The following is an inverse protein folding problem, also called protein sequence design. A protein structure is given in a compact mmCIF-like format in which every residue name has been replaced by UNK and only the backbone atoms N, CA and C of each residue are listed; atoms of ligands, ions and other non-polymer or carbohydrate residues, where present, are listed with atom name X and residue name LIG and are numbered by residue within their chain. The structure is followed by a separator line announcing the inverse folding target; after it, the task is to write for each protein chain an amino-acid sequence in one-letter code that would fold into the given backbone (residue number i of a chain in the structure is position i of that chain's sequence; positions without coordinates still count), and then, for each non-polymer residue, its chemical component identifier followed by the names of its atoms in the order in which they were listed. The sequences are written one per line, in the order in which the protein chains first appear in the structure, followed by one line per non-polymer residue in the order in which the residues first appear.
data_IF_477725896173
#
_entry.id   IF_477725896173
#
_cell.length_a   1.000
_cell.length_b   1.000
_cell.length_c   1.000
_cell.angle_alpha   90.00
_cell.angle_beta   90.00
_cell.angle_gamma   90.00
#
_symmetry.space_group_name_H-M   'P 1'
#
loop_
_entity.id
_entity.type
_entity.pdbx_description
1 polymer ?
#
# COMPACT_ATOMS: atom_id res chain seq x y z
N UNK A 1 10.01 -0.98 -17.45
CA UNK A 1 10.38 -2.33 -17.07
C UNK A 1 8.59 -2.98 -16.47
N UNK A 2 8.49 -4.66 -16.52
CA UNK A 2 7.32 -5.19 -16.77
C UNK A 2 7.05 -5.01 -15.30
N UNK A 3 5.83 -4.67 -15.07
CA UNK A 3 5.06 -4.65 -13.38
C UNK A 3 5.47 -6.57 -12.97
N UNK A 4 6.25 -6.16 -12.25
CA UNK A 4 6.44 -7.66 -10.98
C UNK A 4 5.80 -7.65 -9.94
N UNK A 5 5.53 -6.61 -9.10
CA UNK A 5 5.37 -6.52 -7.45
C UNK A 5 4.39 -4.94 -7.71
N UNK A 6 3.21 -5.52 -7.07
CA UNK A 6 2.02 -4.13 -7.01
C UNK A 6 1.85 -3.43 -5.33
N UNK A 7 1.88 -2.19 -4.70
CA UNK A 7 1.43 -1.77 -3.61
C UNK A 7 -0.18 -1.65 -3.66
N UNK A 8 -1.10 -1.85 -3.20
CA UNK A 8 -2.71 -1.46 -3.17
C UNK A 8 -2.87 -1.20 -1.83
N UNK A 9 -3.25 0.05 -1.71
CA UNK A 9 -3.69 0.70 -0.44
C UNK A 9 -4.64 1.37 -0.70
N UNK A 10 -6.64 1.01 -0.46
CA UNK A 10 -7.35 1.44 -0.76
C UNK A 10 -8.64 2.08 0.29
N UNK A 11 -9.10 3.30 0.16
CA UNK A 11 -10.27 3.53 1.03
C UNK A 11 -11.16 2.90 0.40
N UNK A 12 -11.72 3.24 -1.07
CA UNK A 12 -12.64 3.22 -1.71
C UNK A 12 -11.99 1.53 -2.67
N UNK A 13 -12.74 0.57 -2.18
CA UNK A 13 -12.86 -0.74 -2.62
C UNK A 13 -13.53 -1.26 -3.51
N UNK A 14 -14.04 -0.49 -4.80
CA UNK A 14 -14.83 -0.45 -6.12
C UNK A 14 -14.09 -0.55 -7.15
N UNK A 15 -14.36 -1.79 -7.47
CA UNK A 15 -13.03 -2.87 -8.76
C UNK A 15 -11.89 -3.20 -8.24
N UNK A 16 -11.71 -3.06 -6.53
CA UNK A 16 -10.27 -3.53 -5.93
C UNK A 16 -10.34 -5.20 -6.57
N UNK A 17 -11.39 -6.06 -6.42
CA UNK A 17 -11.22 -7.41 -6.30
C UNK A 17 -10.60 -8.21 -7.71
N UNK A 18 -11.73 -7.68 -8.65
CA UNK A 18 -12.17 -7.88 -10.16
C UNK A 18 -9.90 -7.01 -10.83
N UNK A 19 -9.79 -6.41 -10.08
CA UNK A 19 -8.29 -5.75 -11.17
C UNK A 19 -7.04 -6.80 -9.91
N UNK A 20 -7.22 -6.78 -8.73
CA UNK A 20 -6.25 -7.96 -7.91
C UNK A 20 -6.12 -9.33 -8.73
N UNK A 21 -7.33 -9.98 -9.44
CA UNK A 21 -7.61 -11.18 -9.72
C UNK A 21 -6.51 -10.86 -11.13
N UNK A 22 -6.57 -10.07 -12.03
CA UNK A 22 -5.77 -9.49 -13.46
C UNK A 22 -4.42 -9.56 -12.79
N UNK A 23 -3.99 -8.51 -11.84
CA UNK A 23 -2.76 -9.11 -11.42
C UNK A 23 -1.98 -10.05 -11.37
N UNK A 24 -2.50 -10.62 -10.22
CA UNK A 24 -2.42 -12.06 -9.54
C UNK A 24 -2.25 -13.21 -10.81
N UNK A 25 -3.21 -13.02 -11.86
CA UNK A 25 -3.24 -14.00 -12.94
C UNK A 25 -2.32 -13.30 -13.68
N UNK A 26 -1.72 -12.43 -14.00
CA UNK A 26 -0.20 -11.58 -14.74
C UNK A 26 1.10 -12.29 -13.71
N UNK A 27 0.68 -12.74 -12.26
CA UNK A 27 2.16 -13.15 -12.15
C UNK A 27 2.56 -12.64 -11.22
N UNK A 28 1.54 -11.25 -10.71
CA UNK A 28 2.35 -9.60 -10.21
C UNK A 28 1.76 -10.38 -8.62
N UNK A 29 2.87 -9.77 -7.93
CA UNK A 29 3.01 -10.20 -6.50
C UNK A 29 1.83 -8.85 -5.74
N UNK A 30 1.18 -9.09 -4.90
CA UNK A 30 0.87 -8.10 -4.84
C UNK A 30 1.03 -7.88 -2.76
N UNK A 31 1.28 -6.52 -2.99
CA UNK A 31 1.47 -6.06 -1.15
C UNK A 31 0.42 -5.23 -0.87
N UNK A 32 0.10 -5.29 0.10
CA UNK A 32 -1.20 -4.31 1.17
C UNK A 32 -1.43 -4.39 1.96
N UNK A 33 -1.64 -3.11 2.89
CA UNK A 33 -1.84 -3.29 4.10
C UNK A 33 -3.49 -2.70 4.73
N UNK A 34 -3.46 -3.30 6.14
CA UNK A 34 -5.03 -3.17 6.47
C UNK A 34 -6.34 -3.53 6.55
N UNK A 35 -7.04 -3.23 5.73
CA UNK A 35 -8.56 -3.21 5.42
C UNK A 35 -8.41 -3.60 3.46
N UNK A 36 -7.09 -3.47 3.23
CA UNK A 36 -7.19 -3.07 1.66
C UNK A 36 -6.41 -4.85 1.64
N UNK A 37 -5.57 -5.40 2.43
CA UNK A 37 -5.17 -6.58 2.43
C UNK A 37 -5.99 -7.57 2.72
N UNK A 38 -6.93 -7.48 4.00
CA UNK A 38 -8.23 -8.02 4.32
C UNK A 38 -9.20 -8.62 2.99
N UNK A 39 -9.30 -7.56 2.27
CA UNK A 39 -10.12 -7.72 1.11
C UNK A 39 -9.93 -8.57 0.40
N UNK A 40 -8.92 -8.06 -0.25
CA UNK A 40 -7.87 -9.34 -1.30
C UNK A 40 -7.82 -10.76 -0.79
N UNK A 41 -7.24 -11.08 0.53
CA UNK A 41 -7.27 -12.41 1.29
C UNK A 41 -8.84 -12.92 1.42
N UNK A 42 -9.59 -12.59 1.93
CA UNK A 42 -10.81 -12.67 1.63
C UNK A 42 -11.52 -13.38 0.42
N UNK A 43 -10.93 -12.68 -0.33
CA UNK A 43 -11.36 -13.59 -1.72
C UNK A 43 -10.24 -14.43 -2.10
N UNK A 44 -9.64 -15.23 -1.65
CA UNK A 44 -8.56 -16.01 -1.91
C UNK A 44 -7.43 -15.80 -2.71
N UNK A 45 -7.76 -14.57 -2.97
CA UNK A 45 -6.23 -13.77 -3.73
C UNK A 45 -4.86 -13.92 -2.58
N UNK A 46 -3.82 -14.46 -3.31
CA UNK A 46 -2.57 -13.82 -2.44
C UNK A 46 -2.10 -12.95 -2.59
N UNK A 47 -2.09 -12.26 -1.42
CA UNK A 47 -1.11 -11.06 -1.03
C UNK A 47 -0.43 -10.99 0.14
N UNK A 48 0.58 -10.14 0.15
CA UNK A 48 1.60 -9.99 1.23
C UNK A 48 1.05 -9.06 1.75
N UNK A 49 1.29 -8.98 3.50
CA UNK A 49 1.17 -7.76 4.43
C UNK A 49 1.96 -6.55 4.37
N UNK A 50 2.39 -5.71 3.90
CA UNK A 50 3.33 -4.56 4.39
C UNK A 50 3.98 -5.03 5.35
N UNK A 51 3.17 -5.36 7.05
CA UNK A 51 4.23 -5.90 8.17
C UNK A 51 5.19 -6.56 7.83
N UNK A 52 4.70 -8.01 6.71
CA UNK A 52 5.65 -8.83 6.37
C UNK A 52 6.86 -8.08 5.35
N UNK A 53 6.73 -7.46 4.60
CA UNK A 53 7.42 -6.58 3.93
C UNK A 53 8.91 -5.47 5.05
N UNK A 54 7.88 -4.90 5.89
CA UNK A 54 8.66 -4.27 6.93
C UNK A 54 9.54 -5.36 8.22
N UNK A 55 8.96 -6.01 8.32
CA UNK A 55 9.11 -6.66 9.95
C UNK A 55 8.96 -5.77 11.20
N UNK A 56 8.42 -4.95 10.65
CA UNK A 56 7.87 -3.76 11.99
C UNK A 56 6.75 -4.15 12.36
N UNK A 57 6.23 -3.62 14.05
CA UNK A 57 4.95 -4.41 14.35
C UNK A 57 4.27 -2.69 14.12
N UNK A 58 2.94 -3.58 14.16
CA UNK A 58 2.04 -2.45 13.98
C UNK A 58 2.22 -1.65 15.35
N UNK A 59 1.72 0.02 15.06
CA UNK A 59 1.97 1.21 15.86
C UNK A 59 1.23 1.90 15.54
N UNK A 60 0.81 2.97 16.73
CA UNK A 60 -0.48 3.86 16.71
C UNK A 60 -1.72 3.63 15.92
N UNK A 61 -1.99 2.55 15.79
CA UNK A 61 -3.59 2.38 15.51
C UNK A 61 -3.32 2.25 13.70
N UNK A 62 -1.89 1.73 13.59
CA UNK A 62 -1.66 1.68 11.92
C UNK A 62 -1.33 2.85 10.83
N UNK A 63 -1.17 4.02 11.70
CA UNK A 63 -1.05 5.63 11.15
C UNK A 63 -0.06 5.63 10.61
N UNK A 64 1.46 4.72 10.87
CA UNK A 64 3.21 4.39 10.53
C UNK A 64 2.91 3.21 9.82
N UNK A 65 2.66 2.45 9.61
CA UNK A 65 2.55 1.33 8.96
C UNK A 65 3.32 1.36 7.76
N UNK A 66 2.87 1.95 6.62
CA UNK A 66 3.90 2.37 5.34
C UNK A 66 4.76 3.55 5.08
N UNK A 67 4.96 4.21 6.47
CA UNK A 67 6.19 5.40 6.37
C UNK A 67 7.61 4.68 6.75
N UNK A 68 7.49 3.51 6.15
CA UNK A 68 8.98 2.61 6.03
C UNK A 68 10.12 2.56 5.03
N UNK A 69 11.34 2.76 4.70
CA UNK A 69 12.08 2.41 3.83
C UNK A 69 11.95 0.97 3.01
N UNK A 70 11.82 0.01 3.47
CA UNK A 70 11.37 -0.78 2.80
C UNK A 70 10.45 -0.52 1.89
N UNK A 71 9.76 -0.13 2.22
CA UNK A 71 8.07 0.74 0.82
C UNK A 71 8.61 2.02 0.10
N UNK A 72 9.20 2.91 0.96
CA UNK A 72 9.16 3.92 -0.11
C UNK A 72 10.72 3.75 -0.53
N UNK A 73 11.62 3.01 -0.34
CA UNK A 73 12.94 2.31 -0.89
C UNK A 73 12.15 1.65 -2.61
N UNK A 74 11.79 1.00 -1.95
CA UNK A 74 11.14 -0.12 -3.42
C UNK A 74 9.76 0.99 -4.24
N UNK A 75 9.46 1.96 -3.94
CA UNK A 75 8.85 3.02 -4.68
C UNK A 75 9.81 4.18 -5.45
N UNK A 76 10.47 4.74 -4.50
CA UNK A 76 11.43 5.75 -5.41
C UNK A 76 12.95 5.46 -5.97
N UNK A 77 12.75 4.28 -5.95
CA UNK A 77 14.54 4.10 -6.33
C UNK A 77 14.02 4.03 -7.94
N UNK A 78 15.09 4.87 -8.43
CA UNK A 78 15.59 4.88 -10.11
C UNK A 78 16.54 3.47 -10.40
N UNK A 79 15.75 2.53 -10.80
CA UNK A 79 16.21 1.55 -11.73
C UNK A 79 17.09 1.80 -12.36
N UNK A 80 16.99 3.01 -13.25
CA UNK A 80 18.25 3.04 -14.03
C UNK A 80 19.69 3.66 -13.80
N UNK A 81 19.81 3.52 -12.26
CA UNK A 81 20.62 3.76 -10.93
C UNK A 81 21.28 2.50 -11.01
N UNK A 82 22.35 2.23 -11.47
CA UNK A 82 23.24 0.94 -10.51
C UNK A 82 23.39 1.07 -8.80
N UNK A 83 23.44 2.46 -8.42
CA UNK A 83 23.61 3.06 -7.31
C UNK A 83 22.68 2.53 -6.67
N UNK A 84 21.31 2.86 -7.06
CA UNK A 84 20.21 2.66 -6.11
C UNK A 84 19.96 1.06 -6.00
N UNK A 85 19.96 0.21 -7.28
CA UNK A 85 19.99 -1.24 -7.38
C UNK A 85 20.58 -1.78 -6.06
N UNK A 86 21.68 -1.02 -6.26
CA UNK A 86 22.84 -1.88 -5.17
C UNK A 86 22.57 -1.57 -3.99
N UNK A 87 21.59 -0.56 -3.74
CA UNK A 87 20.74 0.09 -2.21
C UNK A 87 19.91 -0.95 -1.62
N UNK A 88 19.40 -1.16 -2.88
CA UNK A 88 17.69 -2.42 -2.84
C UNK A 88 18.59 -3.60 -2.54
N UNK A 89 19.56 -3.74 -3.35
CA UNK A 89 19.88 -5.45 -3.05
C UNK A 89 20.67 -5.47 -1.62
N UNK A 90 21.48 -4.74 -1.32
CA UNK A 90 22.50 -5.11 -0.21
C UNK A 90 21.19 -5.00 1.32
N UNK A 91 19.91 -4.55 0.97
CA UNK A 91 19.53 -4.79 1.89
C UNK A 91 18.06 -5.14 1.72
N UNK A 92 17.82 -6.20 0.93
CA UNK A 92 16.63 -7.20 0.91
C UNK A 92 15.42 -6.54 0.16
N UNK A 93 15.60 -5.29 -0.31
CA UNK A 93 14.62 -4.17 -1.08
C UNK A 93 13.78 -4.26 -2.24
N UNK A 94 12.64 -5.04 -2.26
CA UNK A 94 12.37 -5.16 -3.89
C UNK A 94 11.46 -4.14 -4.47
N UNK A 95 11.73 -3.78 -5.16
CA UNK A 95 11.25 -2.54 -6.28
C UNK A 95 9.68 -3.22 -6.69
N UNK A 96 8.72 -1.75 -6.07
CA UNK A 96 7.63 -1.79 -6.40
C UNK A 96 7.27 -1.06 -7.41
N UNK A 97 6.56 -1.51 -8.84
CA UNK A 97 6.41 -0.93 -10.30
C UNK A 97 5.06 -0.80 -10.54
N UNK A 98 4.00 -0.73 -9.67
CA UNK A 98 2.69 -0.06 -9.43
C UNK A 98 2.01 0.09 -8.61
N UNK A 99 1.74 1.44 -8.02
CA UNK A 99 1.02 1.83 -6.80
C UNK A 99 -0.51 2.13 -6.96
N UNK A 100 -1.06 1.45 -6.55
CA UNK A 100 -3.08 1.99 -6.71
C UNK A 100 -3.22 2.51 -5.01
N UNK A 101 -3.18 3.80 -5.26
CA UNK A 101 -4.03 4.41 -3.55
C UNK A 101 -5.12 5.36 -4.18
N UNK A 102 -6.00 5.24 -2.88
CA UNK A 102 -7.10 6.07 -3.06
C UNK A 102 -6.76 6.78 -1.73
N UNK A 103 -7.14 7.74 -1.38
CA UNK A 103 -7.39 8.39 -0.24
C UNK A 103 -8.49 8.15 0.63
N UNK A 104 -8.95 8.81 2.09
CA UNK A 104 -10.02 8.82 2.73
C UNK A 104 -10.46 10.08 1.96
N UNK A 105 -12.19 9.89 1.98
CA UNK A 105 -12.81 10.99 1.43
C UNK A 105 -13.26 12.13 2.12
N UNK A 106 -11.70 13.27 2.80
CA UNK A 106 -11.43 13.69 3.69
C UNK A 106 -12.51 15.11 3.06
N UNK A 107 -13.08 15.08 2.47
CA UNK A 107 -13.92 15.95 1.53
C UNK A 107 -15.00 15.90 1.87
N UNK A 108 -15.51 14.68 1.74
CA UNK A 108 -17.32 14.32 1.83
C UNK A 108 -17.02 14.22 3.35
N UNK A 109 -15.75 13.51 4.20
CA UNK A 109 -16.09 13.87 5.70
C UNK A 109 -16.57 15.05 6.09
N UNK A 110 -15.67 16.16 5.80
CA UNK A 110 -15.79 17.25 6.38
C UNK A 110 -16.96 18.37 6.16
N UNK A 111 -17.75 17.62 5.04
CA UNK A 111 -19.06 18.60 4.55
C UNK A 111 -20.19 17.42 5.46
N UNK A 112 -19.84 16.70 5.79
CA UNK A 112 -21.13 16.08 7.14
C UNK A 112 -21.02 17.33 8.12
N UNK A 113 -22.61 17.59 8.28
CA UNK A 113 -22.59 19.15 9.32
C UNK A 113 -22.36 18.62 11.35
N UNK A 114 -22.89 16.94 10.81
CA UNK A 114 -22.27 16.04 12.61
C UNK A 114 -21.10 15.60 12.27
N UNK A 115 -20.36 16.43 11.90
CA UNK A 115 -18.35 15.17 12.26
C UNK A 115 -18.16 16.28 13.28
N UNK A 116 -17.36 15.66 13.98
CA UNK A 116 -16.52 16.22 14.95
C UNK A 116 -15.08 16.61 14.36
N UNK A 117 -14.48 17.31 14.88
CA UNK A 117 -13.28 17.82 14.96
C UNK A 117 -12.37 16.47 14.89
N UNK A 118 -12.31 15.97 16.09
CA UNK A 118 -11.66 14.50 16.13
C UNK A 118 -12.08 13.79 14.96
N UNK A 119 -13.47 13.21 14.52
CA UNK A 119 -13.37 12.03 13.44
C UNK A 119 -13.13 12.82 11.87
N UNK A 120 -13.18 14.10 11.77
CA UNK A 120 -12.28 14.86 11.12
C UNK A 120 -10.90 14.56 10.68
N UNK A 121 -10.11 14.88 11.62
CA UNK A 121 -8.76 14.19 12.38
C UNK A 121 -8.45 13.50 12.29
N UNK A 122 -9.23 11.75 12.61
CA UNK A 122 -8.89 10.48 12.05
C UNK A 122 -9.20 10.43 10.70
N UNK A 123 -9.86 11.62 9.30
CA UNK A 123 -9.67 10.99 8.26
C UNK A 123 -8.50 11.36 7.49
N UNK A 124 -7.21 12.23 8.41
CA UNK A 124 -6.43 12.79 7.41
C UNK A 124 -5.32 11.20 6.77
N UNK A 125 -5.28 11.43 5.94
CA UNK A 125 -4.44 10.37 5.46
C UNK A 125 -3.01 10.97 5.69
N UNK A 126 -1.88 10.07 5.92
CA UNK A 126 -0.39 10.50 5.89
C UNK A 126 0.09 9.30 5.03
N UNK A 127 0.26 8.54 5.05
CA UNK A 127 0.74 7.09 4.58
C UNK A 127 0.81 7.02 3.00
#
# INVERSE_FOLDING_TARGET
MPVRRALLSVSDKTGLIPFAERLAAAGVEIVSSGGTARAIADAGIPVIPVGDVTGAPEMLGGRVKTLHPAVHGGILADLGDPAHVADLEGRGIEAIQLVVVNLYPFRETVADPAVTHAEATEKIDIG
#
